data_IF_347303434528
#
_entry.id   IF_347303434528
#
_cell.length_a   1.000
_cell.length_b   1.000
_cell.length_c   1.000
_cell.angle_alpha   90.00
_cell.angle_beta   90.00
_cell.angle_gamma   90.00
#
_symmetry.space_group_name_H-M   'P 1'
#
loop_
_entity.id
_entity.type
_entity.pdbx_description
1 polymer ?
#
# COMPACT_ATOMS: atom_id res chain seq x y z
N UNK A 1 -11.04 -14.69 15.84
CA UNK A 1 -11.20 -14.37 14.16
C UNK A 1 -11.02 -12.77 14.44
N UNK A 2 -11.90 -11.89 14.80
CA UNK A 2 -11.42 -10.35 15.14
C UNK A 2 -10.03 -9.90 15.56
N UNK A 3 -9.45 -10.30 16.16
CA UNK A 3 -7.97 -10.00 16.38
C UNK A 3 -6.71 -10.69 15.43
N UNK A 4 -7.34 -11.04 14.04
CA UNK A 4 -6.55 -11.79 13.24
C UNK A 4 -6.34 -11.37 12.42
N UNK A 5 -6.91 -10.14 11.67
CA UNK A 5 -6.90 -9.28 10.70
C UNK A 5 -7.00 -7.67 11.35
N UNK A 6 -5.63 -7.70 10.49
CA UNK A 6 -5.31 -6.06 11.41
C UNK A 6 -5.11 -4.94 9.81
N UNK A 7 -5.60 -3.85 9.92
CA UNK A 7 -5.85 -2.82 9.25
C UNK A 7 -4.88 -2.09 9.37
N UNK A 8 -4.29 -1.94 7.86
CA UNK A 8 -3.02 -0.57 8.56
C UNK A 8 -3.23 0.64 7.65
N UNK A 9 -3.46 1.65 8.05
CA UNK A 9 -4.07 2.76 6.78
C UNK A 9 -2.56 3.59 6.89
N UNK A 10 -2.29 3.81 5.50
CA UNK A 10 -0.92 4.57 5.34
C UNK A 10 -1.59 5.69 4.71
N UNK A 11 -2.51 6.33 4.22
CA UNK A 11 -2.95 7.11 4.02
C UNK A 11 -4.26 7.14 3.98
N UNK A 12 -4.94 8.54 4.05
CA UNK A 12 -5.87 8.99 3.80
C UNK A 12 -6.41 10.47 3.24
N UNK A 13 -6.97 10.61 2.33
CA UNK A 13 -6.58 11.71 1.37
C UNK A 13 -8.02 12.54 0.34
N UNK A 14 -8.15 13.84 0.70
CA UNK A 14 -9.04 14.20 -0.61
C UNK A 14 -8.27 14.83 -1.89
N UNK A 15 -8.57 13.91 -2.69
CA UNK A 15 -7.54 14.42 -4.00
C UNK A 15 -8.28 15.31 -4.76
N UNK A 16 -7.79 16.59 -5.50
CA UNK A 16 -8.22 17.06 -6.41
C UNK A 16 -7.09 17.82 -7.49
N UNK A 17 -6.90 16.95 -8.39
CA UNK A 17 -5.82 17.11 -9.12
C UNK A 17 -5.92 16.15 -10.52
N UNK A 18 -5.40 17.50 -11.37
CA UNK A 18 -4.94 16.39 -12.78
C UNK A 18 -3.77 15.71 -13.11
N UNK A 19 -3.28 14.44 -13.06
CA UNK A 19 -2.18 13.55 -13.26
C UNK A 19 -2.23 12.35 -14.49
N UNK A 20 -1.48 12.56 -14.85
CA UNK A 20 -1.18 10.53 -15.72
C UNK A 20 0.14 10.77 -14.92
N UNK A 21 0.15 8.93 -15.42
CA UNK A 21 1.41 7.98 -14.70
C UNK A 21 0.99 6.61 -14.60
N UNK A 22 2.38 6.16 -14.49
CA UNK A 22 2.56 4.78 -14.02
C UNK A 22 3.26 4.03 -13.13
N UNK A 23 2.34 3.76 -12.02
CA UNK A 23 3.46 3.05 -10.83
C UNK A 23 2.86 1.66 -10.47
N UNK A 24 3.80 1.06 -9.35
CA UNK A 24 3.46 0.21 -8.95
C UNK A 24 3.61 0.23 -7.15
N UNK A 25 2.69 0.00 -6.48
CA UNK A 25 2.15 0.81 -5.06
C UNK A 25 2.33 -1.47 -4.05
N UNK A 26 3.18 -0.94 -2.91
CA UNK A 26 2.95 -2.08 -2.01
C UNK A 26 2.10 -2.17 -0.81
N UNK A 27 0.80 -1.50 -1.38
CA UNK A 27 -0.05 -1.07 -0.76
C UNK A 27 -1.75 -0.93 -1.57
N UNK A 28 -2.76 -1.33 -0.72
CA UNK A 28 -3.79 -1.37 -1.68
C UNK A 28 -4.24 0.39 -1.76
N UNK A 29 -5.12 0.10 -2.73
CA UNK A 29 -5.34 1.47 -2.73
C UNK A 29 -7.41 1.96 -3.20
N UNK A 30 -7.60 2.84 -2.61
CA UNK A 30 -9.43 2.86 -3.00
C UNK A 30 -9.00 3.97 -3.37
N UNK A 31 -10.49 4.87 -4.37
CA UNK A 31 -10.54 5.82 -5.10
C UNK A 31 -11.64 5.97 -4.81
N UNK A 32 -12.05 6.44 -4.16
CA UNK A 32 -13.69 6.76 -4.32
C UNK A 32 -14.31 8.16 -4.62
N UNK A 33 -15.09 8.03 -6.10
CA UNK A 33 -14.97 9.50 -7.08
C UNK A 33 -16.35 9.75 -6.59
N UNK A 34 -16.00 11.08 -5.79
CA UNK A 34 -16.98 12.41 -5.52
C UNK A 34 -17.42 13.21 -6.82
N UNK A 35 -16.61 13.45 -7.80
CA UNK A 35 -16.93 14.08 -9.13
C UNK A 35 -15.73 14.42 -10.25
N UNK A 36 -16.23 14.39 -11.95
CA UNK A 36 -15.08 14.78 -12.34
C UNK A 36 -14.85 13.30 -12.97
N UNK A 37 -13.66 12.79 -13.56
CA UNK A 37 -13.74 11.68 -14.61
C UNK A 37 -12.03 11.68 -14.67
N UNK A 38 -11.98 10.24 -15.01
CA UNK A 38 -10.26 9.45 -14.90
C UNK A 38 -10.70 8.13 -15.26
N UNK A 39 -9.48 7.80 -15.59
CA UNK A 39 -9.03 6.46 -15.97
C UNK A 39 -8.29 5.83 -15.42
N UNK A 40 -8.36 4.41 -14.51
CA UNK A 40 -6.94 3.62 -14.35
C UNK A 40 -6.87 2.14 -15.42
N UNK A 41 -5.60 1.96 -15.82
CA UNK A 41 -5.65 1.00 -16.77
C UNK A 41 -4.92 -0.36 -15.61
N UNK A 42 -4.97 -1.45 -15.49
CA UNK A 42 -4.53 -2.52 -15.03
C UNK A 42 -3.45 -3.39 -16.43
N UNK A 43 -2.13 -2.73 -16.26
CA UNK A 43 -0.99 -3.49 -17.14
C UNK A 43 -0.98 -4.59 -17.00
N UNK A 44 -1.29 -5.55 -15.50
CA UNK A 44 -0.82 -6.21 -15.33
C UNK A 44 -2.34 -7.29 -15.54
N UNK A 45 -3.39 -7.30 -14.96
CA UNK A 45 -4.74 -7.52 -15.35
C UNK A 45 -5.69 -7.55 -17.40
N UNK A 46 -5.14 -6.63 -17.44
CA UNK A 46 -5.68 -6.06 -19.09
C UNK A 46 -6.71 -4.90 -18.90
N UNK A 47 -7.45 -5.14 -17.70
CA UNK A 47 -8.23 -3.96 -17.51
C UNK A 47 -8.14 -2.60 -17.37
N UNK A 48 -9.53 -1.86 -17.90
CA UNK A 48 -10.02 -0.70 -17.93
C UNK A 48 -10.83 -0.64 -17.11
N UNK A 49 -10.63 0.62 -15.78
CA UNK A 49 -11.71 0.97 -15.21
C UNK A 49 -11.73 2.69 -15.06
N UNK A 50 -13.05 3.21 -15.49
CA UNK A 50 -13.49 4.76 -15.56
C UNK A 50 -13.63 4.98 -13.94
N UNK A 51 -13.10 6.11 -13.46
CA UNK A 51 -13.17 7.15 -12.64
C UNK A 51 -14.24 7.86 -12.75
N UNK A 52 -15.39 7.57 -11.86
CA UNK A 52 -17.10 8.35 -12.46
C UNK A 52 -17.69 8.96 -10.74
N UNK A 53 -18.08 9.49 -10.92
CA UNK A 53 -18.82 9.60 -9.93
C UNK A 53 -20.22 8.63 -9.27
N UNK A 54 -20.05 8.70 -7.73
CA UNK A 54 -21.22 7.29 -7.24
C UNK A 54 -20.36 5.79 -7.22
N UNK A 55 -18.81 5.72 -7.16
CA UNK A 55 -18.03 4.91 -7.68
C UNK A 55 -16.95 4.93 -6.66
N UNK A 56 -16.41 3.44 -6.69
CA UNK A 56 -15.29 3.33 -5.80
C UNK A 56 -14.41 2.79 -6.79
N UNK A 57 -13.09 2.20 -6.86
CA UNK A 57 -12.40 1.38 -7.66
C UNK A 57 -11.49 0.96 -6.97
N UNK A 58 -11.37 -0.39 -6.09
CA UNK A 58 -10.00 -1.37 -5.60
C UNK A 58 -9.07 -1.02 -6.03
N UNK A 59 -7.94 -1.17 -6.00
CA UNK A 59 -7.01 -1.62 -6.61
C UNK A 59 -5.28 -2.43 -5.94
N UNK A 60 -5.48 -3.50 -5.85
CA UNK A 60 -4.74 -4.06 -5.20
C UNK A 60 -3.07 -3.54 -5.21
N UNK A 61 -2.33 -4.61 -4.10
CA UNK A 61 -1.51 -4.39 -4.25
C UNK A 61 -0.64 -4.51 -5.59
N UNK A 62 0.70 -4.57 -5.68
CA UNK A 62 1.72 -5.09 -6.77
C UNK A 62 1.37 -4.91 -7.98
N UNK A 63 0.06 -4.18 -8.37
CA UNK A 63 -0.04 -4.26 -9.83
C UNK A 63 0.51 -3.16 -10.26
N UNK A 64 0.96 -3.04 -11.59
CA UNK A 64 1.54 -2.26 -12.71
C UNK A 64 0.22 -1.71 -13.08
N UNK A 65 -0.09 -0.29 -12.53
CA UNK A 65 -1.34 0.16 -13.03
C UNK A 65 -0.91 1.84 -13.93
N UNK A 66 -1.01 2.41 -14.66
CA UNK A 66 -1.43 3.65 -15.65
C UNK A 66 -2.82 4.58 -14.97
N UNK A 67 -2.54 5.87 -15.13
CA UNK A 67 -3.39 6.63 -14.40
C UNK A 67 -4.16 8.07 -15.57
N UNK A 68 -4.79 7.94 -15.56
CA UNK A 68 -5.29 9.41 -16.38
C UNK A 68 -6.25 9.90 -15.24
N UNK A 69 -5.96 10.98 -14.64
CA UNK A 69 -6.76 11.89 -13.94
C UNK A 69 -6.85 13.52 -14.41
N UNK A 70 -8.47 13.61 -15.17
CA UNK A 70 -8.59 14.45 -15.86
C UNK A 70 -8.93 15.76 -14.88
N UNK A 71 -8.86 17.28 -15.23
CA UNK A 71 -9.40 18.50 -14.54
C UNK A 71 -10.47 17.91 -14.06
N UNK A 72 -10.73 18.47 -12.74
CA UNK A 72 -12.17 18.23 -12.41
C UNK A 72 -12.87 16.75 -11.34
N UNK A 73 -11.18 16.20 -11.44
CA UNK A 73 -11.51 14.90 -10.93
C UNK A 73 -11.60 14.54 -9.48
N UNK A 74 -12.86 14.77 -8.73
CA UNK A 74 -12.57 14.61 -7.13
C UNK A 74 -12.87 13.25 -6.41
N UNK A 75 -11.91 12.78 -5.68
CA UNK A 75 -11.94 11.58 -5.11
C UNK A 75 -11.31 11.53 -3.35
N UNK A 76 -11.67 10.86 -2.79
CA UNK A 76 -10.64 9.92 -1.68
C UNK A 76 -10.28 8.67 -2.16
N UNK A 77 -8.81 9.37 -1.60
CA UNK A 77 -7.43 8.21 -1.48
C UNK A 77 -7.36 7.54 -0.60
N UNK A 78 -7.17 6.63 -0.15
CA UNK A 78 -7.20 5.41 1.00
C UNK A 78 -6.10 4.57 0.72
N UNK A 79 -4.98 4.41 1.20
CA UNK A 79 -4.00 3.34 0.82
C UNK A 79 -4.31 2.74 2.08
N UNK A 80 -4.25 1.03 2.01
CA UNK A 80 -4.21 0.05 3.09
C UNK A 80 -3.55 -0.68 2.73
N UNK A 81 -2.80 -1.69 3.98
CA UNK A 81 -2.97 -3.03 4.02
C UNK A 81 -3.88 -3.87 4.85
N UNK A 82 -4.26 -4.50 4.18
CA UNK A 82 -5.00 -5.59 5.26
C UNK A 82 -4.59 -6.79 5.56
N UNK A 83 -3.87 -6.88 6.74
CA UNK A 83 -2.82 -8.18 6.70
C UNK A 83 -3.37 -9.53 8.24
N UNK A 84 -3.50 -11.04 7.96
CA UNK A 84 -3.09 -11.41 9.08
C UNK A 84 -2.15 -12.00 9.89
N UNK A 85 -1.19 -11.90 9.09
CA UNK A 85 0.67 -11.68 9.30
C UNK A 85 1.31 -10.69 8.86
N UNK A 86 1.99 -10.45 9.47
CA UNK A 86 3.27 -9.17 9.25
C UNK A 86 3.88 -9.05 7.99
N UNK A 87 3.68 -8.36 6.88
CA UNK A 87 3.77 -8.30 5.55
C UNK A 87 2.86 -8.85 4.86
N UNK A 88 2.15 -9.71 5.34
CA UNK A 88 1.44 -10.88 4.12
C UNK A 88 0.01 -10.21 4.19
N UNK A 89 -0.33 -9.84 3.13
CA UNK A 89 -2.00 -8.63 2.22
C UNK A 89 -2.62 -9.85 2.21
N UNK A 90 -3.98 -9.32 2.58
CA UNK A 90 -5.09 -10.72 2.18
C UNK A 90 -5.29 -10.55 0.54
N UNK A 91 -4.89 -9.46 0.23
CA UNK A 91 -5.61 -9.05 -1.45
C UNK A 91 -3.63 -9.33 -2.32
N UNK A 92 -3.00 -9.57 -1.75
CA UNK A 92 -1.77 -9.40 -2.71
C UNK A 92 -1.35 -10.78 -3.48
N UNK A 93 -2.36 -11.78 -3.87
CA UNK A 93 -2.73 -12.56 -4.91
C UNK A 93 -3.81 -12.08 -5.62
N UNK A 94 -4.20 -10.79 -5.04
CA UNK A 94 -5.39 -10.24 -6.49
C UNK A 94 -4.60 -9.63 -7.71
N UNK A 95 -4.92 -10.13 -8.61
CA UNK A 95 -4.62 -9.34 -10.10
C UNK A 95 -5.44 -8.30 -10.48
N UNK A 96 -6.78 -8.62 -10.58
CA UNK A 96 -7.77 -7.58 -10.95
C UNK A 96 -7.91 -6.31 -10.14
N UNK A 97 -8.20 -5.31 -10.80
CA UNK A 97 -9.33 -4.18 -10.13
C UNK A 97 -10.48 -4.39 -10.08
N UNK A 98 -11.03 -3.50 -9.27
CA UNK A 98 -12.42 -4.27 -9.06
C UNK A 98 -13.10 -2.61 -8.53
N UNK A 99 -14.49 -2.74 -9.76
CA UNK A 99 -15.28 -1.34 -9.59
C UNK A 99 -16.86 -1.35 -8.01
N UNK A 100 -17.10 -0.73 -7.44
CA UNK A 100 -18.06 -1.18 -6.45
C UNK A 100 -18.75 0.61 -6.66
N UNK A 101 -20.26 0.14 -6.34
CA UNK A 101 -20.88 1.45 -5.87
C UNK A 101 -20.80 1.93 -4.75
N UNK A 102 -20.61 3.51 -4.70
CA UNK A 102 -20.65 4.12 -3.24
C UNK A 102 -21.88 4.87 -3.32
N UNK A 103 -21.75 5.02 -1.64
CA UNK A 103 -23.31 6.03 -1.47
C UNK A 103 -22.31 7.40 -1.57
N UNK A 104 -22.79 8.11 -2.35
CA UNK A 104 -22.73 9.55 -2.00
C UNK A 104 -22.47 10.57 -1.27
N UNK A 105 -23.69 10.25 -0.26
CA UNK A 105 -24.04 11.28 0.89
C UNK A 105 -23.12 10.67 1.91
N UNK A 106 -22.85 9.68 1.94
CA UNK A 106 -22.09 8.77 2.90
C UNK A 106 -20.33 9.47 2.87
N UNK A 107 -20.05 9.33 1.43
CA UNK A 107 -18.68 9.88 0.74
C UNK A 107 -18.34 11.68 1.54
N UNK A 108 -19.49 12.07 1.16
CA UNK A 108 -19.44 13.60 1.06
C UNK A 108 -19.49 13.90 2.67
N UNK A 109 -19.52 12.76 3.40
CA UNK A 109 -19.87 13.59 4.69
C UNK A 109 -18.04 13.03 5.63
N UNK A 110 -17.81 11.53 4.84
CA UNK A 110 -16.65 11.49 5.39
C UNK A 110 -15.08 12.50 4.88
N UNK A 111 -15.45 12.42 3.64
CA UNK A 111 -14.83 13.79 3.08
C UNK A 111 -14.60 15.33 4.19
N UNK A 112 -15.82 15.47 4.67
CA UNK A 112 -15.79 16.66 5.37
C UNK A 112 -15.21 16.18 7.04
N UNK A 113 -15.03 15.21 7.44
CA UNK A 113 -14.60 14.82 8.54
C UNK A 113 -12.80 14.94 8.50
N UNK A 114 -12.63 14.28 7.62
CA UNK A 114 -11.27 14.15 7.44
C UNK A 114 -10.70 15.85 6.61
N UNK A 115 -11.40 16.70 5.88
CA UNK A 115 -10.86 18.16 6.07
C UNK A 115 -10.97 19.05 6.77
N UNK A 116 -12.12 18.82 7.56
CA UNK A 116 -12.31 19.41 8.91
C UNK A 116 -11.13 19.04 10.08
N UNK A 117 -11.18 20.12 11.22
CA UNK A 117 -10.45 19.91 12.53
C UNK A 117 -10.94 18.55 13.07
N UNK A 118 -9.57 17.52 13.39
CA UNK A 118 -10.08 16.44 13.99
C UNK A 118 -10.96 16.54 15.06
N UNK A 119 -11.80 15.68 15.13
CA UNK A 119 -12.93 15.08 16.55
C UNK A 119 -13.17 14.03 16.23
N UNK A 120 -13.23 13.54 18.13
CA UNK A 120 -13.11 12.01 18.06
C UNK A 120 -14.38 11.30 17.21
N UNK A 121 -15.56 11.58 17.43
CA UNK A 121 -16.65 10.82 16.71
C UNK A 121 -16.20 10.79 15.03
N UNK A 122 -15.43 12.09 14.49
CA UNK A 122 -15.64 11.97 13.10
C UNK A 122 -14.40 10.76 12.89
N UNK A 123 -13.58 10.53 13.40
CA UNK A 123 -12.54 9.68 13.71
C UNK A 123 -13.59 8.25 13.23
N UNK A 124 -14.20 7.84 14.31
CA UNK A 124 -14.54 6.75 14.37
C UNK A 124 -15.76 6.69 13.60
N UNK A 125 -16.35 7.71 12.93
CA UNK A 125 -17.25 7.19 11.91
C UNK A 125 -16.60 7.23 10.29
N UNK A 126 -15.18 7.46 9.86
CA UNK A 126 -14.38 7.51 9.14
C UNK A 126 -13.80 6.14 9.18
N UNK A 127 -13.45 5.31 10.55
CA UNK A 127 -13.12 4.36 10.74
C UNK A 127 -14.04 3.23 10.28
N UNK A 128 -15.05 3.15 10.48
CA UNK A 128 -16.11 2.37 10.55
C UNK A 128 -16.70 2.42 9.03
N UNK A 129 -16.51 3.50 8.35
CA UNK A 129 -16.95 3.74 6.75
C UNK A 129 -15.79 2.92 5.83
N UNK A 130 -14.65 3.21 6.63
CA UNK A 130 -13.84 1.95 5.70
C UNK A 130 -13.98 0.59 6.05
N UNK A 131 -13.79 0.18 7.11
CA UNK A 131 -14.36 -0.73 7.60
C UNK A 131 -15.41 -1.60 7.17
N UNK A 132 -16.13 -0.86 6.71
CA UNK A 132 -17.70 -0.95 5.83
C UNK A 132 -17.21 -1.07 4.58
N UNK A 133 -16.59 -0.32 3.84
CA UNK A 133 -16.22 -0.69 2.23
C UNK A 133 -15.24 -1.55 2.06
N UNK A 134 -14.20 -1.94 2.90
CA UNK A 134 -13.19 -2.82 2.75
C UNK A 134 -13.90 -4.54 2.92
N UNK A 135 -14.22 -4.33 4.19
CA UNK A 135 -15.04 -5.82 4.48
C UNK A 135 -16.04 -6.05 2.72
N UNK A 136 -16.68 -5.26 2.44
CA UNK A 136 -17.47 -5.93 1.12
C UNK A 136 -16.56 -6.31 -0.33
N UNK A 137 -15.28 -5.97 -0.23
CA UNK A 137 -14.29 -6.16 -1.39
C UNK A 137 -14.44 -8.05 -0.89
N UNK A 138 -14.37 -8.81 -2.34
CA UNK A 138 -14.03 -9.63 -2.21
C UNK A 138 -12.73 -10.73 -2.22
N UNK A 139 -12.30 -11.33 -1.27
CA UNK A 139 -11.27 -11.81 -0.60
C UNK A 139 -10.63 -12.61 -2.19
N UNK A 140 -9.07 -12.88 -2.89
CA UNK A 140 -8.89 -13.71 -3.92
C UNK A 140 -9.27 -14.95 -3.89
N UNK A 141 -9.78 -15.68 -5.04
CA UNK A 141 -10.27 -17.12 -5.13
C UNK A 141 -8.98 -18.12 -4.10
N UNK A 142 -10.01 -18.79 -3.24
CA UNK A 142 -8.60 -19.74 -2.72
C UNK A 142 -8.06 -18.83 -1.25
N UNK A 143 -8.27 -17.77 -0.85
CA UNK A 143 -8.20 -17.59 0.27
C UNK A 143 -8.66 -18.16 1.58
N UNK A 144 -7.93 -18.92 2.23
CA UNK A 144 -8.30 -19.78 3.29
C UNK A 144 -7.68 -19.50 4.55
N UNK A 145 -8.13 -18.25 5.30
CA UNK A 145 -8.18 -17.59 6.66
C UNK A 145 -7.64 -18.72 7.52
N UNK A 146 -7.71 -19.92 7.66
CA UNK A 146 -7.55 -21.36 8.38
C UNK A 146 -6.05 -21.46 8.07
N UNK A 147 -5.56 -21.54 6.83
CA UNK A 147 -4.73 -22.13 6.34
C UNK A 147 -3.85 -20.24 6.70
N UNK A 148 -3.60 -19.42 6.53
CA UNK A 148 -3.31 -18.12 7.04
C UNK A 148 -3.32 -18.26 8.77
N UNK A 149 -3.86 -18.76 9.61
CA UNK A 149 -3.74 -18.81 10.80
C UNK A 149 -2.87 -19.88 10.99
N UNK A 150 -2.68 -21.12 10.65
CA UNK A 150 -1.15 -21.79 10.43
C UNK A 150 -0.21 -21.31 10.26
N UNK A 151 0.06 -20.69 9.20
CA UNK A 151 1.26 -20.14 8.85
C UNK A 151 1.53 -19.18 9.95
N UNK A 152 0.54 -18.48 11.00
CA UNK A 152 0.57 -17.51 11.49
C UNK A 152 1.62 -18.57 13.32
N UNK A 153 1.41 -19.42 13.25
CA UNK A 153 1.77 -20.21 14.14
C UNK A 153 3.52 -20.48 14.05
N UNK A 154 3.52 -20.43 12.52
CA UNK A 154 4.47 -21.57 12.03
C UNK A 154 6.17 -20.02 11.46
N UNK A 155 5.45 -19.02 11.64
CA UNK A 155 6.34 -17.98 10.70
C UNK A 155 5.91 -16.39 11.72
N UNK A 156 5.24 -16.29 12.55
CA UNK A 156 4.87 -15.41 13.63
C UNK A 156 5.89 -14.97 14.00
N UNK A 157 6.71 -15.37 14.54
CA UNK A 157 8.26 -15.30 15.43
C UNK A 157 9.22 -14.54 14.05
N UNK A 158 9.44 -15.04 12.49
CA UNK A 158 10.26 -15.27 11.97
C UNK A 158 9.91 -13.60 11.30
N UNK A 159 8.15 -13.44 11.15
CA UNK A 159 7.69 -12.56 10.60
C UNK A 159 7.97 -11.28 11.69
N UNK A 160 7.77 -11.31 12.65
CA UNK A 160 7.35 -10.31 13.54
C UNK A 160 9.04 -9.57 13.66
N UNK A 161 10.33 -10.75 13.58
CA UNK A 161 11.67 -10.42 13.31
C UNK A 161 12.19 -9.61 12.24
N UNK A 162 11.16 -10.00 10.76
CA UNK A 162 11.78 -8.91 9.95
C UNK A 162 11.03 -7.77 10.09
N UNK A 163 10.00 -7.93 10.33
CA UNK A 163 9.06 -6.16 10.63
C UNK A 163 10.29 -5.51 11.77
N UNK A 164 10.89 -5.79 12.73
CA UNK A 164 11.33 -4.95 13.70
C UNK A 164 12.70 -4.81 13.20
N UNK A 165 13.62 -5.69 12.36
CA UNK A 165 15.04 -5.67 11.93
C UNK A 165 15.18 -5.52 10.32
N UNK A 166 13.80 -4.66 9.37
CA UNK A 166 13.88 -4.63 8.39
C UNK A 166 14.73 -3.43 7.72
N UNK A 167 15.56 -3.85 6.93
CA UNK A 167 16.80 -3.24 6.29
C UNK A 167 17.28 -3.88 5.46
N UNK A 168 18.28 -3.14 4.83
CA UNK A 168 18.98 -3.46 3.33
C UNK A 168 19.91 -4.12 3.64
N UNK A 169 20.42 -4.44 5.04
CA UNK A 169 21.54 -5.32 5.26
C UNK A 169 20.90 -6.74 6.02
N UNK A 170 19.51 -6.67 6.18
CA UNK A 170 18.91 -7.82 6.53
C UNK A 170 19.00 -8.76 5.86
N UNK A 171 19.54 -10.49 6.37
CA UNK A 171 20.30 -11.49 5.07
C UNK A 171 19.63 -12.27 5.71
N UNK A 172 19.32 -13.28 4.58
CA UNK A 172 18.58 -14.47 4.77
C UNK A 172 19.36 -15.49 5.80
N UNK A 173 20.54 -15.22 5.89
CA UNK A 173 21.45 -16.80 6.76
C UNK A 173 21.04 -15.49 8.32
N UNK A 174 20.93 -14.55 8.65
CA UNK A 174 20.27 -13.98 9.87
C UNK A 174 18.77 -14.28 10.13
N UNK A 175 17.95 -14.13 9.11
CA UNK A 175 16.86 -15.46 9.25
C UNK A 175 16.81 -16.01 9.73
N UNK A 176 17.60 -17.82 8.87
CA UNK A 176 17.89 -18.90 8.91
C UNK A 176 18.27 -19.34 10.64
N UNK A 177 18.77 -18.52 11.05
CA UNK A 177 19.47 -18.44 12.70
C UNK A 177 18.11 -17.99 13.41
N UNK A 178 17.57 -17.21 13.30
CA UNK A 178 16.34 -16.78 14.16
C UNK A 178 15.60 -17.66 13.85
N UNK A 179 15.49 -18.87 12.63
CA UNK A 179 14.45 -19.56 12.86
C UNK A 179 14.66 -20.95 13.23
N UNK A 180 15.81 -20.96 13.52
CA UNK A 180 16.34 -22.22 13.95
C UNK A 180 16.75 -23.48 12.50
N UNK A 181 16.94 -22.91 11.54
CA UNK A 181 16.69 -23.71 10.37
C UNK A 181 18.12 -23.30 9.57
N UNK A 182 18.64 -24.29 8.50
CA UNK A 182 19.35 -24.09 7.32
C UNK A 182 19.28 -23.02 6.45
N UNK A 183 19.60 -22.18 5.76
CA UNK A 183 19.41 -21.14 4.65
C UNK A 183 18.37 -21.81 3.57
N UNK A 184 18.85 -23.15 3.50
CA UNK A 184 18.08 -23.85 1.88
C UNK A 184 17.19 -24.35 2.50
N UNK A 185 16.77 -24.76 4.02
CA UNK A 185 15.27 -25.56 4.31
C UNK A 185 14.32 -23.86 4.75
N UNK A 186 14.82 -22.80 5.06
CA UNK A 186 14.20 -21.88 5.26
C UNK A 186 13.07 -21.31 4.19
N UNK A 187 14.49 -21.44 3.05
CA UNK A 187 13.71 -20.21 1.78
C UNK A 187 13.05 -21.64 1.02
N UNK A 188 13.28 -22.64 1.04
CA UNK A 188 11.83 -23.93 0.39
C UNK A 188 11.04 -24.02 0.96
N UNK A 189 10.94 -23.95 2.31
CA UNK A 189 9.58 -23.64 2.96
C UNK A 189 8.95 -22.34 2.57
N UNK A 190 9.45 -21.18 3.07
CA UNK A 190 8.80 -20.10 3.02
C UNK A 190 8.44 -19.96 1.53
N UNK A 191 8.99 -20.28 0.63
CA UNK A 191 8.65 -20.29 -1.00
C UNK A 191 7.09 -21.05 -0.97
N UNK A 192 7.33 -22.27 -0.78
CA UNK A 192 6.12 -22.80 -0.53
C UNK A 192 4.98 -22.63 -0.18
N UNK A 193 5.17 -22.02 1.28
CA UNK A 193 4.05 -21.65 2.18
C UNK A 193 3.75 -20.36 1.58
N UNK A 194 4.37 -19.45 1.21
CA UNK A 194 3.75 -18.14 0.57
C UNK A 194 3.81 -17.68 -1.22
N UNK A 195 4.05 -19.04 -1.78
CA UNK A 195 4.11 -19.04 -3.16
C UNK A 195 4.98 -17.99 -3.57
N UNK A 196 6.08 -17.32 -2.77
CA UNK A 196 6.74 -16.51 -3.31
C UNK A 196 8.19 -16.31 -2.12
N UNK A 197 9.61 -16.59 -3.18
CA UNK A 197 10.95 -16.55 -2.66
C UNK A 197 11.19 -15.72 -1.47
N UNK A 198 11.64 -15.30 -0.09
CA UNK A 198 11.79 -15.02 0.82
C UNK A 198 12.69 -13.91 0.92
N UNK A 199 13.82 -13.78 -0.41
CA UNK A 199 14.19 -13.05 -0.93
C UNK A 199 13.48 -11.78 -1.76
N UNK A 200 12.72 -12.24 -2.37
CA UNK A 200 11.88 -11.17 -3.09
C UNK A 200 10.62 -10.83 -1.98
N UNK A 201 10.07 -11.01 -1.16
CA UNK A 201 9.48 -11.08 -0.02
C UNK A 201 9.75 -9.43 0.47
N UNK A 202 11.51 -9.92 1.22
CA UNK A 202 12.39 -8.60 2.07
C UNK A 202 11.93 -7.73 1.37
N UNK A 203 12.48 -8.03 -0.11
CA UNK A 203 12.75 -6.59 -1.30
C UNK A 203 11.08 -5.93 -1.20
N UNK A 204 10.10 -6.48 -1.11
CA UNK A 204 8.91 -5.96 -1.38
C UNK A 204 8.67 -5.15 -0.03
N UNK A 205 8.82 -6.27 1.16
CA UNK A 205 8.69 -5.47 2.32
C UNK A 205 9.68 -3.97 2.63
N UNK A 206 11.05 -3.72 2.33
CA UNK A 206 11.60 -2.69 2.27
C UNK A 206 11.03 -1.75 0.95
N UNK A 207 10.48 -2.05 0.26
CA UNK A 207 9.98 -0.91 -0.61
C UNK A 207 8.66 -0.59 0.05
N UNK A 208 7.59 -1.61 0.53
CA UNK A 208 6.25 -0.93 1.15
C UNK A 208 7.14 -0.13 2.28
N UNK A 209 8.16 -0.15 3.19
CA UNK A 209 8.69 0.86 4.35
C UNK A 209 8.78 2.05 3.73
N UNK A 210 9.46 1.57 2.40
CA UNK A 210 10.31 2.88 2.08
C UNK A 210 9.55 3.95 1.63
N UNK A 211 7.83 3.22 0.96
CA UNK A 211 6.89 4.13 0.56
C UNK A 211 6.04 5.05 1.89
N UNK A 212 5.86 3.72 2.91
CA UNK A 212 5.39 4.89 3.93
C UNK A 212 6.23 5.89 4.54
N UNK A 213 7.81 5.74 4.43
CA UNK A 213 8.12 7.15 4.48
C UNK A 213 7.98 8.20 4.01
N UNK A 214 8.01 7.98 2.45
CA UNK A 214 7.81 9.04 1.59
C UNK A 214 7.02 9.41 1.42
N UNK A 215 5.48 8.82 2.03
CA UNK A 215 4.18 9.08 2.63
C UNK A 215 3.85 10.04 3.40
N UNK A 216 4.29 9.36 4.23
CA UNK A 216 4.20 9.86 6.00
C UNK A 216 5.05 10.52 6.59
N UNK A 217 6.23 10.92 6.45
CA UNK A 217 7.07 11.32 7.22
C UNK A 217 8.19 12.36 6.26
N UNK A 218 8.28 13.82 6.72
CA UNK A 218 9.34 14.61 5.96
C UNK A 218 10.98 14.92 6.01
N UNK A 219 10.72 13.38 6.00
CA UNK A 219 12.56 12.98 5.85
C UNK A 219 12.76 12.76 4.11
N UNK A 220 13.83 13.76 4.08
CA UNK A 220 14.95 13.07 3.03
C UNK A 220 14.96 12.10 2.31
N UNK A 221 15.13 12.05 1.02
CA UNK A 221 15.69 10.56 0.47
C UNK A 221 16.86 9.76 0.99
N UNK A 222 17.49 11.23 1.41
CA UNK A 222 19.17 10.63 2.15
C UNK A 222 18.70 10.34 3.20
N UNK A 223 17.78 10.66 4.09
CA UNK A 223 17.83 10.08 5.33
C UNK A 223 17.09 8.83 5.55
N UNK A 224 16.08 8.88 4.52
CA UNK A 224 15.25 7.47 4.30
C UNK A 224 16.34 6.03 3.95
N UNK A 225 17.44 6.66 2.96
CA UNK A 225 18.28 5.32 2.89
C UNK A 225 18.98 5.56 3.78
N UNK A 226 19.87 5.90 4.81
CA UNK A 226 20.24 5.64 5.95
C UNK A 226 19.37 5.05 7.04
N UNK A 227 17.78 5.91 7.31
CA UNK A 227 17.24 4.70 7.82
C UNK A 227 17.06 3.50 7.89
N UNK A 228 17.13 3.11 6.41
CA UNK A 228 16.91 1.94 6.05
C UNK A 228 17.57 0.74 5.75
N UNK A 229 19.30 1.63 6.42
CA UNK A 229 20.64 1.26 6.08
C UNK A 229 21.48 0.97 4.75
N UNK A 230 20.79 1.55 3.69
CA UNK A 230 21.35 1.62 2.06
C UNK A 230 22.65 2.26 2.48
N UNK A 231 24.06 1.47 1.71
CA UNK A 231 25.09 1.78 1.24
C UNK A 231 24.99 3.40 0.73
N UNK A 232 24.46 4.10 0.10
CA UNK A 232 23.97 5.41 -0.04
C UNK A 232 22.58 5.82 -0.98
N UNK A 233 22.14 6.44 -1.00
CA UNK A 233 21.03 7.33 -1.93
C UNK A 233 21.06 7.24 -3.20
N UNK A 234 22.12 6.53 -3.87
CA UNK A 234 21.69 6.74 -4.78
C UNK A 234 21.65 4.89 -4.82
N UNK A 235 22.05 4.15 -4.14
CA UNK A 235 21.46 2.95 -3.94
C UNK A 235 20.05 2.05 -3.53
N UNK A 236 19.65 3.40 -2.90
CA UNK A 236 17.83 3.49 -2.50
C UNK A 236 17.24 3.85 -3.50
N UNK A 237 18.04 4.88 -4.14
CA UNK A 237 16.90 5.25 -5.01
C UNK A 237 16.61 4.53 -6.68
N UNK A 238 17.71 3.56 -6.62
CA UNK A 238 17.99 2.62 -7.95
C UNK A 238 17.15 1.36 -7.49
N UNK A 239 17.39 1.33 -5.90
CA UNK A 239 16.40 -0.58 -5.48
C UNK A 239 15.14 -0.01 -5.53
N UNK A 240 14.31 1.56 -5.04
CA UNK A 240 12.88 2.20 -5.22
C UNK A 240 12.55 1.96 -6.38
N UNK A 241 13.26 2.66 -7.33
CA UNK A 241 12.63 2.30 -8.93
C UNK A 241 12.71 1.29 -9.57
N UNK A 242 13.68 0.37 -9.44
CA UNK A 242 13.31 -0.82 -9.73
C UNK A 242 12.02 -1.77 -9.24
N UNK A 243 12.11 -1.52 -8.39
CA UNK A 243 10.64 -2.09 -6.96
C UNK A 243 8.95 -1.08 -7.98
N UNK A 244 9.38 0.09 -7.98
CA UNK A 244 8.19 0.75 -8.00
C UNK A 244 7.70 1.35 -9.59
N UNK A 245 8.53 1.22 -10.67
CA UNK A 245 9.23 1.58 -11.71
C UNK A 245 9.39 3.28 -11.52
N UNK A 246 9.59 4.14 -10.55
CA UNK A 246 9.47 5.45 -10.54
C UNK A 246 10.66 5.90 -9.19
N UNK A 247 10.93 6.74 -9.94
CA UNK A 247 12.18 7.56 -8.19
C UNK A 247 11.40 8.02 -7.10
N UNK A 248 12.10 8.06 -6.00
CA UNK A 248 11.87 8.39 -4.57
C UNK A 248 11.15 9.77 -4.48
N UNK A 249 11.70 10.91 -5.22
CA UNK A 249 11.17 12.14 -5.19
C UNK A 249 9.78 12.48 -6.04
N UNK A 250 10.06 11.31 -7.60
CA UNK A 250 8.91 11.37 -8.01
C UNK A 250 7.82 10.87 -7.86
N UNK A 251 8.14 9.76 -7.08
CA UNK A 251 6.75 8.87 -6.19
C UNK A 251 6.47 10.03 -5.21
N UNK A 252 7.11 10.67 -4.24
CA UNK A 252 6.61 11.72 -3.48
C UNK A 252 5.65 12.90 -3.91
N UNK A 253 6.40 13.10 -4.86
CA UNK A 253 5.44 14.02 -5.80
C UNK A 253 4.35 14.21 -6.19
N UNK A 254 4.18 12.29 -7.08
CA UNK A 254 2.62 12.03 -6.96
C UNK A 254 1.57 12.02 -6.12
N UNK A 255 2.12 11.88 -5.26
CA UNK A 255 1.47 11.57 -3.92
C UNK A 255 1.38 11.79 -2.73
N UNK A 256 1.04 13.46 -2.71
CA UNK A 256 1.08 14.86 -1.87
C UNK A 256 0.72 13.85 -0.69
N UNK A 257 1.47 13.61 0.74
CA UNK A 257 1.12 13.34 2.05
C UNK A 257 0.56 14.38 2.75
N UNK A 258 -0.09 14.44 4.00
CA UNK A 258 -0.74 15.66 4.57
C UNK A 258 1.22 16.27 5.41
N UNK A 259 2.21 15.98 4.94
CA UNK A 259 3.26 16.74 5.39
C UNK A 259 4.13 17.82 4.00
N UNK A 260 3.18 16.90 3.05
CA UNK A 260 3.38 18.12 1.70
C UNK A 260 2.91 18.92 1.15
N UNK A 261 1.99 20.19 1.66
CA UNK A 261 1.21 20.79 0.73
C UNK A 261 1.91 20.85 -0.51
N UNK A 262 1.02 21.22 -1.26
CA UNK A 262 2.03 21.78 -2.75
C UNK A 262 2.16 23.19 -2.55
N UNK A 263 3.17 23.18 -1.84
CA UNK A 263 3.70 25.00 -1.64
C UNK A 263 3.74 25.90 -3.32
N UNK A 264 3.21 26.58 -3.52
CA UNK A 264 3.02 27.66 -4.31
C UNK A 264 4.25 27.18 -5.23
N UNK A 265 3.51 27.62 -6.35
CA UNK A 265 4.55 27.83 -7.71
C UNK A 265 5.61 28.57 -7.11
N UNK A 266 6.74 28.41 -6.90
CA UNK A 266 7.93 29.46 -7.29
C UNK A 266 8.16 29.52 -8.76
N UNK A 267 7.27 30.80 -9.42
CA UNK A 267 7.99 31.35 -10.17
C UNK A 267 9.21 32.21 -10.00
N UNK A 268 10.45 31.98 -10.32
CA UNK A 268 11.32 32.52 -10.87
C UNK A 268 11.85 31.71 -11.57
#
# INVERSE_FOLDING_TARGET
MHNMVRLELHQLAFADFAWQGRNTHFFNRLFLVLAGEGEVRNHTGGERLALRPGFGVFLPEGLDLGFEFRPGLRFLSCHFNLSVLPGVDLFGQERHCREFPVDPGALERIIGNITSPPEWGAFGETEAFLWSVIGHLPLPAGTRLAELAGLAGRYGGLLGYIREHLSARLTIDRLAEVAGLSRGRLSRNFSRDFSMPLKSFLQKELAAQASRYLLGSPLSVREIAERLEFSSEYYFSSFFRRCTGTTPTAFRRANPGPFFHRGEKNDK
#
